data_IF_740535480302
#
_entry.id   IF_740535480302
#
_cell.length_a   1.000
_cell.length_b   1.000
_cell.length_c   1.000
_cell.angle_alpha   90.00
_cell.angle_beta   90.00
_cell.angle_gamma   90.00
#
_symmetry.space_group_name_H-M   'P 1'
#
loop_
_entity.id
_entity.type
_entity.pdbx_description
1 polymer ?
#
# COMPACT_ATOMS: atom_id res chain seq x y z
N UNK A 1 -20.26 -19.34 13.97
CA UNK A 1 -19.46 -18.31 13.17
C UNK A 1 -18.76 -18.71 12.40
N UNK A 2 -18.06 -19.21 11.33
CA UNK A 2 -17.17 -19.66 10.74
C UNK A 2 -16.25 -18.72 10.03
N UNK A 3 -14.76 -18.81 11.14
CA UNK A 3 -14.00 -17.76 11.28
C UNK A 3 -13.48 -18.20 9.62
N UNK A 4 -13.83 -17.50 8.41
CA UNK A 4 -12.82 -17.18 7.15
C UNK A 4 -11.38 -17.60 7.59
N UNK A 5 -10.61 -18.19 7.02
CA UNK A 5 -9.08 -18.27 7.41
C UNK A 5 -8.55 -17.54 6.80
N UNK A 6 -7.80 -16.99 7.64
CA UNK A 6 -6.91 -15.18 7.58
C UNK A 6 -6.01 -15.64 5.95
N UNK A 7 -5.79 -14.70 5.53
CA UNK A 7 -4.87 -15.01 4.13
C UNK A 7 -3.26 -14.38 4.86
N UNK A 8 -3.22 -13.93 5.65
CA UNK A 8 -1.98 -13.71 6.26
C UNK A 8 -2.46 -13.67 7.86
N UNK A 9 -1.61 -14.72 8.37
CA UNK A 9 -1.81 -14.89 10.02
C UNK A 9 -0.95 -14.19 10.64
N UNK A 10 -1.40 -12.59 11.58
CA UNK A 10 -0.62 -12.07 12.45
C UNK A 10 -0.40 -11.96 13.63
N UNK A 11 0.69 -12.17 14.41
CA UNK A 11 0.75 -11.98 15.79
C UNK A 11 -0.04 -11.28 16.48
N UNK A 12 -1.21 -11.09 17.52
CA UNK A 12 -1.82 -10.77 17.84
C UNK A 12 -0.72 -9.50 18.78
N UNK A 13 -1.07 -8.52 19.24
CA UNK A 13 -0.19 -7.35 19.51
C UNK A 13 1.29 -7.77 19.37
N UNK A 14 1.56 -8.07 18.04
CA UNK A 14 3.00 -7.58 17.50
C UNK A 14 2.92 -6.45 17.34
N UNK A 15 4.04 -5.58 16.93
CA UNK A 15 4.53 -4.22 16.71
C UNK A 15 3.96 -4.24 15.12
N UNK A 16 3.30 -3.58 15.38
CA UNK A 16 2.91 -3.21 13.37
C UNK A 16 3.87 -1.94 12.72
N UNK A 17 4.60 -2.32 11.74
CA UNK A 17 5.65 -1.43 11.52
C UNK A 17 5.24 -0.95 9.65
N UNK A 18 6.18 -0.13 9.37
CA UNK A 18 6.15 0.75 8.09
C UNK A 18 7.46 -0.38 6.96
N UNK A 19 6.73 -1.60 6.12
CA UNK A 19 7.79 -2.46 5.37
C UNK A 19 8.03 -1.68 4.33
N UNK A 20 9.80 -1.58 3.84
CA UNK A 20 10.02 -0.78 3.01
C UNK A 20 10.53 0.44 3.60
N UNK A 21 10.76 0.87 5.02
CA UNK A 21 10.65 2.02 5.61
C UNK A 21 12.54 2.59 5.40
N UNK A 22 13.25 1.88 4.36
CA UNK A 22 14.77 2.33 4.17
C UNK A 22 14.79 3.85 2.99
N UNK A 23 13.59 3.28 2.47
CA UNK A 23 13.48 4.45 1.22
C UNK A 23 13.24 5.63 1.72
N UNK A 24 12.22 5.75 2.91
CA UNK A 24 11.42 6.44 3.88
C UNK A 24 12.39 7.57 4.33
N UNK A 25 13.56 6.87 4.35
CA UNK A 25 15.23 7.73 5.32
C UNK A 25 15.78 8.10 3.73
N UNK A 26 15.93 8.03 2.33
CA UNK A 26 16.78 8.06 1.71
C UNK A 26 15.76 9.68 0.89
N UNK A 27 17.30 10.46 1.64
CA UNK A 27 16.87 11.86 1.04
C UNK A 27 17.03 12.12 -0.47
N UNK A 28 17.39 11.39 -1.28
CA UNK A 28 17.39 10.89 -2.80
C UNK A 28 15.84 10.47 -3.69
N UNK A 29 15.42 9.46 -2.46
CA UNK A 29 14.20 8.97 -2.99
C UNK A 29 12.54 10.01 -2.63
N UNK A 30 12.54 10.69 -3.93
CA UNK A 30 11.67 11.60 -3.63
C UNK A 30 10.08 11.07 -3.81
N UNK A 31 10.22 9.93 -4.33
CA UNK A 31 8.57 9.51 -4.82
C UNK A 31 8.57 7.95 -3.94
N UNK A 32 7.52 7.40 -3.72
CA UNK A 32 6.80 6.11 -2.76
C UNK A 32 5.83 5.82 -3.33
N UNK A 33 5.81 5.22 -3.52
CA UNK A 33 4.43 3.67 -3.83
C UNK A 33 3.82 3.07 -2.78
N UNK A 34 2.61 3.59 -2.22
CA UNK A 34 2.41 3.03 -0.64
C UNK A 34 1.49 2.02 -1.57
N UNK A 35 1.46 0.58 -1.17
CA UNK A 35 0.73 -0.45 -1.30
C UNK A 35 -0.26 -0.86 0.07
N UNK A 36 -1.15 -2.02 -0.22
CA UNK A 36 -2.42 -2.12 0.68
C UNK A 36 -2.03 -3.04 1.15
N UNK A 37 -0.88 -4.48 0.33
CA UNK A 37 -0.62 -5.16 1.15
C UNK A 37 1.21 -5.73 1.15
N UNK A 38 1.70 -6.61 1.59
CA UNK A 38 3.05 -6.70 1.90
C UNK A 38 3.36 -7.39 0.01
N UNK A 39 2.58 -8.51 -0.54
CA UNK A 39 2.99 -8.93 -1.97
C UNK A 39 3.09 -7.91 -2.57
N UNK A 40 2.44 -6.99 -3.13
CA UNK A 40 2.14 -6.05 -4.35
C UNK A 40 2.79 -4.83 -3.92
N UNK A 41 3.64 -4.34 -2.77
CA UNK A 41 5.00 -3.92 -2.49
C UNK A 41 6.08 -4.75 -2.55
N UNK A 42 6.07 -5.75 -2.54
CA UNK A 42 7.35 -6.99 -3.13
C UNK A 42 7.47 -5.91 -4.83
N UNK A 43 6.16 -6.49 -5.26
CA UNK A 43 5.77 -6.86 -6.80
C UNK A 43 6.39 -5.11 -7.26
N UNK A 44 6.05 -4.27 -6.69
CA UNK A 44 6.55 -2.78 -6.98
C UNK A 44 7.95 -2.78 -7.08
N UNK A 45 8.51 -3.20 -6.07
CA UNK A 45 10.01 -3.25 -5.78
C UNK A 45 10.77 -4.22 -6.60
N UNK A 46 10.12 -5.29 -7.30
CA UNK A 46 10.81 -5.76 -8.03
C UNK A 46 10.57 -5.26 -9.90
N UNK A 47 9.53 -5.00 -9.79
CA UNK A 47 9.20 -3.71 -10.86
C UNK A 47 9.86 -2.47 -11.05
N UNK A 48 11.32 -2.60 -10.08
CA UNK A 48 12.32 -0.92 -9.82
C UNK A 48 11.65 0.17 -8.95
N UNK A 49 10.50 0.02 -8.26
CA UNK A 49 9.54 0.95 -7.93
C UNK A 49 10.14 0.91 -6.15
N UNK A 50 10.05 2.54 -6.10
CA UNK A 50 10.09 2.35 -4.20
C UNK A 50 9.09 2.48 -3.90
N UNK A 51 9.05 1.09 -2.96
CA UNK A 51 7.37 0.78 -2.31
C UNK A 51 7.39 0.68 -1.06
N UNK A 52 6.54 1.13 -0.22
CA UNK A 52 6.30 0.81 1.17
C UNK A 52 4.81 0.43 1.11
N UNK A 53 4.48 -0.67 2.59
CA UNK A 53 3.31 -0.67 3.44
C UNK A 53 2.72 -0.88 4.32
N UNK A 54 1.87 -0.61 5.09
CA UNK A 54 1.91 -0.80 6.04
C UNK A 54 1.41 -2.09 7.24
N UNK A 55 2.14 -2.93 7.72
CA UNK A 55 1.80 -4.25 8.42
C UNK A 55 0.95 -4.98 9.07
N UNK A 56 0.17 -4.84 8.37
CA UNK A 56 -1.01 -5.37 8.78
C UNK A 56 -2.61 -4.42 9.23
N UNK A 57 -3.91 -5.40 9.65
CA UNK A 57 -5.26 -4.60 9.09
C UNK A 57 -5.39 -3.51 10.34
N UNK A 58 -4.88 -2.14 10.20
CA UNK A 58 -6.07 -1.73 10.86
C UNK A 58 -5.10 -0.32 11.53
N UNK A 59 -6.15 0.97 11.13
CA UNK A 59 -5.58 2.52 11.99
C UNK A 59 -4.39 2.92 12.13
N UNK A 60 -2.76 2.17 11.91
CA UNK A 60 -1.54 2.15 12.09
C UNK A 60 -0.93 3.41 10.95
N UNK A 61 -2.04 4.10 10.75
CA UNK A 61 -1.18 5.45 9.75
C UNK A 61 -0.84 6.60 10.56
N UNK A 62 -1.38 6.91 11.48
CA UNK A 62 -1.02 8.25 12.41
C UNK A 62 0.40 7.97 12.78
N UNK A 63 0.58 7.20 13.30
CA UNK A 63 2.34 7.26 14.70
C UNK A 63 3.49 6.94 12.65
N UNK A 64 3.09 7.24 11.96
CA UNK A 64 3.75 6.76 10.47
C UNK A 64 4.03 7.63 9.29
N UNK A 65 2.74 8.39 9.19
CA UNK A 65 2.62 9.81 8.26
C UNK A 65 3.49 10.23 8.43
N UNK A 66 4.20 10.76 9.79
CA UNK A 66 5.51 11.73 9.51
C UNK A 66 6.65 11.34 8.71
N UNK A 67 6.75 10.32 8.57
CA UNK A 67 7.91 9.45 7.59
C UNK A 67 7.92 9.60 6.21
N UNK A 68 7.03 10.11 5.86
CA UNK A 68 6.49 10.79 4.08
C UNK A 68 7.07 11.78 4.05
N UNK A 69 7.63 12.99 5.19
CA UNK A 69 7.97 14.11 5.11
C UNK A 69 8.83 14.40 3.86
N UNK A 70 8.41 15.18 2.54
CA UNK A 70 8.51 15.87 1.72
C UNK A 70 8.44 14.76 0.18
N UNK A 71 8.13 13.35 0.60
CA UNK A 71 7.92 12.46 -0.48
C UNK A 71 6.45 12.96 -1.20
N UNK A 72 6.76 12.65 -2.28
CA UNK A 72 5.29 12.29 -3.25
C UNK A 72 5.27 11.05 -2.84
N UNK A 73 3.48 10.39 -2.90
CA UNK A 73 3.19 9.33 -2.39
C UNK A 73 2.07 9.14 -3.49
N UNK A 74 2.28 7.81 -4.11
CA UNK A 74 1.27 7.28 -4.62
C UNK A 74 0.48 5.93 -4.13
N UNK A 75 -0.66 5.91 -3.66
CA UNK A 75 -1.10 5.34 -3.42
C UNK A 75 -2.11 4.72 -4.62
N UNK A 76 -1.58 2.34 -4.07
CA UNK A 76 -1.61 2.17 -4.95
C UNK A 76 -2.52 0.59 -4.10
N UNK A 77 -4.16 0.52 -3.71
CA UNK A 77 -4.53 -0.51 -3.05
C UNK A 77 -5.25 -1.37 -4.00
N UNK A 78 -5.71 -2.41 -3.90
CA UNK A 78 -6.64 -3.29 -4.14
C UNK A 78 -7.36 -3.18 -4.83
N UNK A 79 -7.87 -2.90 -5.66
CA UNK A 79 -8.98 -2.91 -7.07
C UNK A 79 -10.37 -3.49 -6.57
N UNK A 80 -11.04 -3.50 -5.00
CA UNK A 80 -12.07 -3.87 -4.77
C UNK A 80 -12.54 -2.64 -3.63
N UNK A 81 -14.00 -2.90 -3.70
CA UNK A 81 -14.60 -1.67 -3.08
C UNK A 81 -13.66 -1.26 -1.87
N UNK A 82 -12.88 -2.08 -0.46
CA UNK A 82 -12.72 -1.78 0.51
C UNK A 82 -10.98 -0.74 0.35
N UNK A 83 -10.28 -1.38 -1.15
CA UNK A 83 -9.03 -0.50 -1.41
C UNK A 83 -9.64 0.65 -1.85
N UNK A 84 -10.47 0.66 -2.81
CA UNK A 84 -11.30 2.02 -3.28
C UNK A 84 -11.78 2.94 -1.84
N UNK A 85 -12.30 2.80 -0.84
CA UNK A 85 -13.14 3.26 0.50
C UNK A 85 -11.52 3.53 1.24
N UNK A 86 -10.38 2.83 1.45
CA UNK A 86 -9.69 2.92 1.67
C UNK A 86 -8.46 4.07 1.90
N UNK A 87 -8.39 3.83 0.57
CA UNK A 87 -7.31 5.08 0.12
C UNK A 87 -7.79 6.51 0.01
N UNK A 88 -9.02 7.16 0.04
CA UNK A 88 -9.21 8.50 0.33
C UNK A 88 -8.26 9.16 1.91
N UNK A 89 -9.12 8.48 2.71
CA UNK A 89 -8.52 8.46 4.17
C UNK A 89 -7.20 8.25 4.31
N UNK A 90 -6.53 7.29 3.70
CA UNK A 90 -4.95 7.39 4.07
C UNK A 90 -4.04 8.62 3.10
N UNK A 91 -4.90 9.17 2.06
CA UNK A 91 -4.31 10.40 1.18
C UNK A 91 -4.62 11.78 2.42
N UNK A 92 -5.79 11.65 2.69
CA UNK A 92 -6.09 12.62 3.42
C UNK A 92 -5.12 12.74 4.80
N UNK A 93 -4.66 12.02 5.48
CA UNK A 93 -3.78 11.74 6.31
C UNK A 93 -2.01 11.95 5.77
N UNK A 94 -1.59 11.28 4.98
CA UNK A 94 -0.55 11.84 4.52
C UNK A 94 -0.03 12.82 3.67
N UNK A 95 -1.39 13.31 3.34
CA UNK A 95 -1.24 15.03 3.10
C UNK A 95 -1.18 15.75 4.16
N UNK A 96 -0.96 15.79 5.28
CA UNK A 96 -0.56 16.50 6.10
C UNK A 96 0.77 16.41 6.38
N UNK A 97 1.90 15.72 5.89
CA UNK A 97 3.16 15.34 6.01
C UNK A 97 4.09 15.29 4.56
N UNK A 98 3.70 14.17 3.87
CA UNK A 98 3.52 14.49 2.52
C UNK A 98 3.99 15.82 1.45
N UNK A 99 4.64 15.87 0.49
CA UNK A 99 5.00 16.88 -0.27
C UNK A 99 3.63 16.85 -1.34
N UNK A 100 3.28 15.65 -2.49
CA UNK A 100 1.87 15.10 -2.78
C UNK A 100 1.41 13.72 -2.46
N UNK A 101 -0.26 14.23 -2.60
CA UNK A 101 -0.30 12.30 -2.73
C UNK A 101 -1.28 12.37 -3.46
N UNK A 102 -1.15 11.02 -4.76
CA UNK A 102 -1.46 10.52 -5.70
C UNK A 102 -2.56 9.40 -5.03
N UNK A 103 -4.00 9.44 -5.56
CA UNK A 103 -4.13 8.07 -5.70
C UNK A 103 -4.49 7.54 -7.46
N UNK A 104 -3.69 6.10 -7.01
CA UNK A 104 -3.91 5.70 -8.61
C UNK A 104 -5.01 5.19 -8.82
N UNK A 105 -5.28 5.61 -10.03
CA UNK A 105 -6.96 4.91 -10.18
C UNK A 105 -6.82 3.79 -10.62
N UNK A 106 -7.59 2.85 -10.99
CA UNK A 106 -8.11 1.54 -11.08
C UNK A 106 -7.72 0.98 -12.64
N UNK A 107 -6.55 0.43 -12.45
CA UNK A 107 -6.60 0.12 -14.22
C UNK A 107 -7.86 -1.09 -14.75
N UNK A 108 -8.47 -0.96 -13.94
CA UNK A 108 -9.42 -2.32 -14.21
C UNK A 108 -11.07 -2.06 -13.60
N UNK A 109 -12.16 -2.53 -14.01
CA UNK A 109 -13.35 -2.69 -13.42
C UNK A 109 -13.20 -3.39 -11.62
N UNK A 110 -13.71 -2.10 -10.51
CA UNK A 110 -13.53 -2.32 -9.15
C UNK A 110 -14.46 -3.37 -8.96
N UNK A 111 -13.81 -4.50 -8.21
CA UNK A 111 -14.76 -5.79 -7.84
C UNK A 111 -15.07 -5.45 -6.28
N UNK A 112 -16.44 -6.10 -5.83
CA UNK A 112 -16.72 -6.26 -4.70
C UNK A 112 -15.85 -7.06 -3.18
N UNK A 113 -15.21 -8.03 -3.90
CA UNK A 113 -14.36 -8.69 -3.37
C UNK A 113 -13.22 -9.16 -4.30
N UNK A 114 -11.90 -9.59 -3.65
CA UNK A 114 -10.80 -10.34 -4.26
C UNK A 114 -10.58 -9.60 -5.87
N UNK A 115 -10.43 -7.95 -5.49
CA UNK A 115 -10.41 -7.05 -7.03
C UNK A 115 -8.69 -7.87 -7.20
N UNK A 116 -8.42 -7.05 -8.48
CA UNK A 116 -6.52 -7.95 -9.29
C UNK A 116 -5.99 -6.52 -8.26
N UNK A 117 -5.17 -7.21 -7.31
CA UNK A 117 -3.77 -6.45 -6.92
C UNK A 117 -2.99 -5.76 -7.56
N UNK A 118 -1.91 -5.70 -7.29
CA UNK A 118 -0.65 -5.26 -8.25
C UNK A 118 0.40 -6.15 -8.80
N UNK A 119 0.29 -7.12 -7.82
CA UNK A 119 0.93 -8.46 -8.25
C UNK A 119 0.68 -9.26 -9.36
N UNK A 120 -0.85 -9.45 -9.29
CA UNK A 120 -1.87 -10.28 -10.19
C UNK A 120 -1.28 -9.31 -11.66
N UNK A 121 -1.96 -8.01 -11.93
CA UNK A 121 -1.21 -7.40 -13.11
C UNK A 121 0.01 -7.95 -13.63
N UNK A 122 1.25 -7.71 -12.78
CA UNK A 122 2.36 -7.89 -13.56
C UNK A 122 2.63 -9.38 -13.63
N UNK A 123 2.21 -10.53 -13.01
CA UNK A 123 2.11 -11.69 -13.13
C UNK A 123 1.85 -11.90 -14.94
N UNK A 124 0.38 -11.25 -15.12
CA UNK A 124 -0.11 -11.77 -16.48
C UNK A 124 0.58 -10.93 -17.48
N UNK A 125 1.27 -9.77 -17.06
CA UNK A 125 2.21 -9.47 -18.09
C UNK A 125 3.40 -9.93 -18.41
N UNK A 126 3.98 -10.29 -17.73
CA UNK A 126 5.28 -11.52 -17.49
C UNK A 126 5.09 -12.84 -18.47
N UNK A 127 3.98 -12.94 -18.35
CA UNK A 127 3.38 -14.59 -19.12
C UNK A 127 2.88 -14.05 -20.25
N UNK A 128 3.01 -13.27 -20.95
CA UNK A 128 2.75 -12.63 -22.63
C UNK A 128 3.51 -12.42 -23.50
#
# INVERSE_FOLDING_TARGET
QDRQPVKYPMIKDGLVGLLGSKWLKDEDCNTIVLCEGFKDMLAAIEAGYTATTFGGCGNFADDCAWQFEGKDVYILFDNDRAGVHHAPRQAERLFLYANDVFIVPAWEEVKDKNGIDLFDHLQERVTK
#
